data_IF_484087176011
#
_entry.id   IF_484087176011
#
_cell.length_a   1.000
_cell.length_b   1.000
_cell.length_c   1.000
_cell.angle_alpha   90.00
_cell.angle_beta   90.00
_cell.angle_gamma   90.00
#
_symmetry.space_group_name_H-M   'P 1'
#
loop_
_entity.id
_entity.type
_entity.pdbx_description
1 polymer ?
#
# COMPACT_ATOMS: atom_id res chain seq x y z
N UNK A 1 -59.47 -25.71 3.71
CA UNK A 1 -58.05 -25.16 3.26
C UNK A 1 -59.01 -23.82 4.27
N UNK A 2 -58.03 -23.23 5.51
CA UNK A 2 -58.66 -22.44 6.62
C UNK A 2 -57.57 -20.94 5.77
N UNK A 3 -58.04 -20.07 4.89
CA UNK A 3 -58.07 -19.00 4.57
C UNK A 3 -57.14 -17.98 5.50
N UNK A 4 -55.91 -17.66 5.72
CA UNK A 4 -55.42 -16.63 6.44
C UNK A 4 -55.99 -15.44 6.03
N UNK A 5 -55.98 -14.62 7.19
CA UNK A 5 -56.21 -12.98 6.89
C UNK A 5 -54.42 -12.09 6.32
N UNK A 6 -54.61 -11.01 5.04
CA UNK A 6 -53.52 -10.86 5.33
C UNK A 6 -52.75 -10.08 6.24
N UNK A 7 -53.64 -9.52 7.41
CA UNK A 7 -53.47 -8.53 8.40
C UNK A 7 -52.97 -9.54 9.49
N UNK A 8 -53.33 -10.59 9.62
CA UNK A 8 -52.27 -11.50 10.34
C UNK A 8 -51.39 -12.24 9.96
N UNK A 9 -51.03 -12.14 8.31
CA UNK A 9 -49.61 -12.55 8.14
C UNK A 9 -48.45 -11.14 7.97
N UNK A 10 -49.42 -10.10 8.12
CA UNK A 10 -48.62 -8.79 8.30
C UNK A 10 -48.17 -8.58 9.84
N UNK A 11 -48.71 -8.95 10.52
CA UNK A 11 -48.24 -8.78 12.62
C UNK A 11 -47.57 -9.98 12.74
N UNK A 12 -47.77 -11.40 12.21
CA UNK A 12 -46.64 -12.47 11.85
C UNK A 12 -45.51 -12.00 11.23
N UNK A 13 -45.04 -11.37 10.56
CA UNK A 13 -43.84 -11.06 10.07
C UNK A 13 -43.23 -9.66 10.27
N UNK A 14 -43.74 -8.90 11.20
CA UNK A 14 -43.45 -7.96 12.09
C UNK A 14 -42.90 -8.04 13.19
N UNK A 15 -43.40 -9.39 13.73
CA UNK A 15 -43.34 -9.75 14.93
C UNK A 15 -41.50 -10.31 14.94
N UNK A 16 -42.10 -11.10 13.99
CA UNK A 16 -40.57 -11.94 12.77
C UNK A 16 -39.24 -11.10 13.26
N UNK A 17 -39.78 -10.32 12.88
CA UNK A 17 -38.90 -9.18 12.29
C UNK A 17 -37.73 -8.65 13.46
N UNK A 18 -38.92 -8.69 14.47
CA UNK A 18 -38.07 -8.02 15.86
C UNK A 18 -38.03 -9.19 16.90
N UNK A 19 -38.11 -10.45 16.64
CA UNK A 19 -37.27 -11.61 17.00
C UNK A 19 -35.72 -11.23 16.66
N UNK A 20 -36.03 -11.39 15.28
CA UNK A 20 -34.68 -11.86 14.89
C UNK A 20 -33.77 -10.13 14.24
N UNK A 21 -34.33 -9.06 14.55
CA UNK A 21 -33.59 -7.80 14.64
C UNK A 21 -33.34 -7.67 12.74
N UNK A 22 -34.42 -7.83 12.09
CA UNK A 22 -34.81 -8.06 10.63
C UNK A 22 -35.14 -6.47 10.43
N UNK A 23 -35.11 -5.57 9.56
CA UNK A 23 -35.82 -4.60 9.17
C UNK A 23 -37.48 -4.90 8.44
N UNK A 24 -38.35 -4.39 8.64
CA UNK A 24 -39.80 -4.94 8.26
C UNK A 24 -39.83 -3.49 7.19
N UNK A 25 -40.71 -3.81 6.31
CA UNK A 25 -40.92 -3.37 4.94
C UNK A 25 -42.05 -3.27 4.51
N UNK A 26 -43.13 -2.96 4.60
CA UNK A 26 -44.28 -3.94 4.37
C UNK A 26 -44.62 -2.74 3.01
N UNK A 27 -44.53 -1.52 2.77
CA UNK A 27 -44.59 -0.87 1.33
C UNK A 27 -43.49 -1.03 0.25
N UNK A 28 -42.35 -2.20 0.33
CA UNK A 28 -41.67 -2.15 -0.37
C UNK A 28 -40.69 -1.15 -0.78
N UNK A 29 -40.86 0.11 0.20
CA UNK A 29 -40.00 1.07 0.14
C UNK A 29 -38.54 1.26 -0.27
N UNK A 30 -37.82 1.69 -1.08
CA UNK A 30 -36.21 1.30 -1.34
C UNK A 30 -35.74 2.18 -0.03
N UNK A 31 -35.26 1.58 1.55
CA UNK A 31 -34.80 1.94 2.34
C UNK A 31 -33.46 2.35 1.71
N UNK A 32 -32.75 1.77 1.22
CA UNK A 32 -31.09 1.46 0.86
C UNK A 32 -29.98 0.72 1.97
N UNK A 33 -30.82 0.06 2.43
CA UNK A 33 -30.49 -1.39 3.18
C UNK A 33 -29.63 -2.24 2.28
N UNK A 34 -29.74 -2.34 1.38
CA UNK A 34 -29.39 -3.20 0.02
C UNK A 34 -27.70 -2.37 0.09
N UNK A 35 -27.09 -1.85 0.64
CA UNK A 35 -25.84 -0.45 0.60
C UNK A 35 -25.01 -1.17 2.24
N UNK A 36 -26.04 -1.19 3.17
CA UNK A 36 -25.22 -0.92 4.18
C UNK A 36 -25.12 -2.78 4.08
N UNK A 37 -26.07 -3.91 4.19
CA UNK A 37 -26.23 -5.10 4.25
C UNK A 37 -24.28 -5.46 3.36
N UNK A 38 -24.36 -4.77 2.39
CA UNK A 38 -22.84 -5.43 1.51
C UNK A 38 -21.65 -5.33 2.79
N UNK A 39 -20.91 -6.05 3.03
CA UNK A 39 -19.33 -6.30 4.06
C UNK A 39 -18.76 -5.54 3.08
N UNK A 40 -18.09 -4.68 3.73
CA UNK A 40 -17.09 -3.53 3.60
C UNK A 40 -15.59 -4.37 2.98
N UNK A 41 -15.25 -3.64 1.54
CA UNK A 41 -13.83 -4.75 1.01
C UNK A 41 -12.66 -3.99 1.04
N UNK A 42 -12.55 -2.70 2.06
CA UNK A 42 -11.23 -1.92 1.97
C UNK A 42 -10.23 -2.89 2.44
N UNK A 43 -10.14 -3.26 3.30
CA UNK A 43 -9.07 -4.44 4.08
C UNK A 43 -8.62 -5.11 3.46
N UNK A 44 -9.46 -6.05 2.20
CA UNK A 44 -9.20 -6.67 1.33
C UNK A 44 -8.72 -6.34 -0.29
N UNK A 45 -8.88 -4.79 -0.56
CA UNK A 45 -8.30 -4.49 -1.35
C UNK A 45 -6.74 -3.51 -1.25
N UNK A 46 -6.48 -3.07 0.02
CA UNK A 46 -5.60 -2.81 0.19
C UNK A 46 -4.25 -3.73 0.25
N UNK A 47 -4.80 -5.00 0.68
CA UNK A 47 -3.77 -6.23 0.21
C UNK A 47 -3.68 -6.62 -1.17
N UNK A 48 -3.99 -5.70 -2.14
CA UNK A 48 -3.90 -6.24 -3.59
C UNK A 48 -2.48 -6.64 -4.28
N UNK A 49 -1.53 -5.42 -3.69
CA UNK A 49 -0.22 -5.65 -4.12
C UNK A 49 0.56 -5.97 -2.46
N UNK A 50 1.49 -7.22 -3.17
CA UNK A 50 2.17 -7.65 -2.04
C UNK A 50 3.06 -7.07 -1.26
N UNK A 51 3.23 -6.90 0.10
CA UNK A 51 4.94 -5.78 1.00
C UNK A 51 5.59 -6.72 -0.04
N UNK A 52 6.69 -6.05 -0.65
CA UNK A 52 7.93 -6.31 -1.02
C UNK A 52 8.80 -6.13 -0.03
N UNK A 53 9.36 -7.41 0.74
CA UNK A 53 10.42 -7.31 1.19
C UNK A 53 11.60 -7.53 0.93
N UNK A 54 12.79 -6.61 0.41
CA UNK A 54 14.08 -6.37 -0.01
C UNK A 54 15.04 -6.89 1.30
N UNK A 55 15.63 -7.87 0.70
CA UNK A 55 16.54 -8.18 1.79
C UNK A 55 17.16 -6.90 2.56
N UNK A 56 17.88 -6.22 1.74
CA UNK A 56 18.03 -4.90 1.91
C UNK A 56 17.40 -4.06 3.43
N UNK A 57 16.26 -4.11 3.12
CA UNK A 57 15.29 -3.64 3.88
C UNK A 57 14.79 -4.07 5.39
N UNK A 58 14.80 -5.12 5.05
CA UNK A 58 15.01 -5.92 6.66
C UNK A 58 16.10 -6.67 6.97
N UNK A 59 17.38 -6.08 6.51
CA UNK A 59 18.21 -6.12 7.05
C UNK A 59 18.65 -4.78 7.74
N UNK A 60 18.43 -3.98 7.37
CA UNK A 60 18.17 -2.29 7.64
C UNK A 60 17.55 -2.29 9.09
N UNK A 61 16.29 -3.34 8.72
CA UNK A 61 15.66 -2.89 9.94
C UNK A 61 15.93 -3.86 11.35
N UNK A 62 17.25 -4.72 11.05
CA UNK A 62 17.61 -5.93 11.95
C UNK A 62 18.86 -4.77 13.19
N UNK A 63 19.37 -3.55 12.31
CA UNK A 63 20.13 -2.76 13.00
C UNK A 63 19.75 -1.90 14.24
N UNK A 64 19.72 -2.58 15.43
CA UNK A 64 19.23 -1.99 16.62
C UNK A 64 20.29 -1.34 17.20
N UNK A 65 19.86 0.39 16.91
CA UNK A 65 20.04 1.17 17.98
C UNK A 65 21.41 1.71 18.03
N UNK A 66 22.57 1.18 17.70
CA UNK A 66 24.28 1.10 18.42
C UNK A 66 24.33 1.65 16.90
N UNK A 67 24.61 3.04 17.09
CA UNK A 67 25.21 4.01 15.38
C UNK A 67 26.58 3.58 15.13
N UNK A 68 26.38 3.05 13.75
CA UNK A 68 27.04 3.29 12.81
C UNK A 68 26.48 2.55 11.44
N UNK A 69 25.93 3.60 10.71
CA UNK A 69 25.90 3.22 9.41
C UNK A 69 26.14 2.23 8.40
N UNK A 70 24.42 2.23 7.99
CA UNK A 70 24.24 0.96 7.46
C UNK A 70 25.40 -0.29 6.90
N UNK A 71 25.60 -1.02 8.37
CA UNK A 71 26.18 -2.58 8.25
C UNK A 71 25.61 -3.16 9.34
N UNK A 72 25.26 -4.42 8.81
CA UNK A 72 25.19 -5.39 9.92
C UNK A 72 26.24 -6.10 10.11
N UNK A 73 27.55 -6.14 11.45
CA UNK A 73 28.67 -6.63 11.50
C UNK A 73 28.03 -7.59 12.23
N UNK A 74 28.81 -8.90 11.61
CA UNK A 74 29.07 -9.94 11.90
C UNK A 74 30.61 -10.55 12.37
N UNK A 75 30.23 -11.17 13.63
CA UNK A 75 31.75 -11.71 14.29
C UNK A 75 31.83 -13.20 13.54
N UNK A 76 33.53 -12.83 13.30
CA UNK A 76 33.32 -14.76 12.92
C UNK A 76 34.02 -15.37 14.19
N UNK A 77 33.51 -16.75 14.12
CA UNK A 77 34.31 -17.23 15.27
C UNK A 77 35.79 -17.58 15.87
N UNK A 78 36.54 -16.24 15.42
CA UNK A 78 37.95 -15.69 15.87
C UNK A 78 37.87 -14.68 16.33
N UNK A 79 36.60 -13.88 16.41
CA UNK A 79 36.05 -12.35 16.68
C UNK A 79 36.73 -11.09 15.83
N UNK A 80 36.65 -11.35 14.65
CA UNK A 80 36.56 -10.51 13.38
C UNK A 80 35.49 -10.13 13.20
N UNK A 81 35.46 -8.43 12.59
CA UNK A 81 34.50 -7.76 12.35
C UNK A 81 34.00 -8.50 10.63
N UNK A 82 33.23 -9.02 10.43
CA UNK A 82 32.97 -9.97 9.20
C UNK A 82 31.86 -9.07 8.58
N UNK A 83 32.11 -7.72 7.60
CA UNK A 83 30.81 -6.64 7.86
C UNK A 83 29.98 -7.71 6.25
N UNK A 84 28.61 -8.48 6.70
CA UNK A 84 28.37 -9.10 5.83
C UNK A 84 27.20 -7.57 5.11
N UNK A 85 27.60 -6.99 3.92
CA UNK A 85 26.99 -5.79 3.44
C UNK A 85 26.38 -6.56 2.32
N UNK A 86 24.96 -6.55 2.41
CA UNK A 86 24.52 -7.29 1.17
C UNK A 86 24.29 -6.05 0.28
N UNK A 87 24.80 -5.70 -1.01
CA UNK A 87 24.35 -5.33 -2.04
C UNK A 87 23.55 -4.98 -2.69
N UNK A 88 22.64 -4.11 -3.36
CA UNK A 88 21.87 -4.28 -4.27
C UNK A 88 22.55 -4.16 -5.44
N UNK A 89 22.18 -5.23 -6.36
CA UNK A 89 23.53 -5.30 -7.52
C UNK A 89 22.83 -4.46 -8.99
N UNK A 90 21.10 -4.06 -8.88
CA UNK A 90 20.42 -3.64 -10.01
C UNK A 90 20.75 -1.83 -9.76
N UNK A 91 20.97 -1.45 -8.33
CA UNK A 91 21.07 -0.11 -7.34
C UNK A 91 22.42 0.28 -7.79
N UNK A 92 23.58 -0.78 -7.85
CA UNK A 92 25.21 -0.43 -8.09
C UNK A 92 24.72 -0.29 -9.52
N UNK A 93 24.29 -1.05 -10.77
CA UNK A 93 24.56 -0.99 -12.30
C UNK A 93 23.92 0.12 -12.64
N UNK A 94 22.77 0.53 -11.91
CA UNK A 94 22.28 1.83 -12.34
C UNK A 94 22.80 3.35 -12.22
N UNK A 95 23.94 3.61 -10.69
CA UNK A 95 24.80 3.85 -10.23
C UNK A 95 25.79 4.14 -11.37
N UNK A 96 26.43 3.32 -12.17
CA UNK A 96 28.17 3.01 -12.71
C UNK A 96 27.22 3.44 -14.32
N UNK A 97 25.97 3.21 -14.38
CA UNK A 97 25.80 3.89 -16.28
C UNK A 97 24.81 5.32 -15.29
N UNK A 98 24.29 5.73 -14.87
CA UNK A 98 25.05 7.23 -14.54
C UNK A 98 26.07 8.18 -14.70
N UNK A 99 27.33 7.31 -14.26
CA UNK A 99 28.52 7.48 -14.04
C UNK A 99 29.11 7.93 -15.21
N UNK A 100 29.02 6.99 -16.32
CA UNK A 100 28.93 6.72 -17.44
C UNK A 100 28.80 7.93 -18.32
N UNK A 101 27.57 7.98 -18.50
CA UNK A 101 26.32 8.96 -19.02
C UNK A 101 27.33 10.45 -18.45
N UNK A 102 27.59 10.73 -17.11
CA UNK A 102 28.22 11.80 -17.17
C UNK A 102 29.65 12.48 -17.05
N UNK A 103 30.38 11.47 -17.63
CA UNK A 103 31.49 10.90 -17.87
C UNK A 103 31.48 11.98 -20.08
N UNK A 104 30.28 11.11 -20.20
CA UNK A 104 30.18 11.28 -21.99
C UNK A 104 29.19 12.53 -21.71
N UNK A 105 29.33 13.36 -20.94
CA UNK A 105 28.51 15.12 -21.47
C UNK A 105 27.04 14.24 -21.49
N UNK A 106 26.48 13.16 -21.35
CA UNK A 106 25.10 12.70 -21.74
C UNK A 106 24.20 12.62 -20.23
N UNK A 107 25.29 13.19 -19.02
CA UNK A 107 23.79 13.34 -17.97
C UNK A 107 22.80 13.34 -18.06
N UNK A 108 21.70 13.36 -17.86
CA UNK A 108 20.66 14.34 -17.06
C UNK A 108 20.78 15.47 -16.80
N UNK A 109 20.44 16.42 -17.62
CA UNK A 109 20.72 18.15 -16.98
C UNK A 109 19.70 18.64 -15.82
N UNK A 110 20.38 19.26 -14.86
CA UNK A 110 19.86 19.80 -13.54
C UNK A 110 18.34 20.27 -14.04
N UNK A 111 17.43 19.79 -12.94
CA UNK A 111 16.47 20.34 -12.90
C UNK A 111 15.92 21.26 -12.51
N UNK A 112 15.40 22.43 -13.45
CA UNK A 112 14.87 23.46 -12.73
C UNK A 112 13.96 23.78 -12.03
N UNK A 113 14.07 24.60 -10.46
CA UNK A 113 12.55 24.31 -9.47
C UNK A 113 12.40 25.72 -10.02
N UNK A 114 12.77 26.75 -10.66
CA UNK A 114 12.14 27.52 -11.17
C UNK A 114 12.32 27.95 -12.39
N UNK A 115 11.26 28.67 -12.95
CA UNK A 115 11.17 29.00 -14.17
C UNK A 115 12.03 29.48 -15.06
N UNK A 116 12.81 30.27 -14.49
CA UNK A 116 14.04 30.97 -15.57
C UNK A 116 15.15 30.19 -15.58
N UNK A 117 15.02 29.11 -14.55
CA UNK A 117 16.28 27.85 -14.64
C UNK A 117 16.85 26.82 -15.53
N UNK A 118 15.53 26.93 -16.24
CA UNK A 118 15.23 25.82 -17.52
C UNK A 118 16.38 26.19 -18.59
N UNK A 119 16.85 25.12 -19.37
CA UNK A 119 17.66 25.17 -20.66
C UNK A 119 16.92 25.79 -21.71
N UNK A 120 15.47 25.64 -21.82
CA UNK A 120 14.69 26.40 -22.86
C UNK A 120 14.05 27.35 -22.54
N UNK A 121 14.11 27.55 -21.31
CA UNK A 121 13.43 29.29 -20.98
C UNK A 121 14.40 29.95 -21.64
N UNK A 122 15.85 29.96 -21.35
CA UNK A 122 16.92 30.41 -22.01
C UNK A 122 17.08 30.16 -23.62
N UNK A 123 16.49 29.66 -24.18
CA UNK A 123 16.45 29.58 -25.57
C UNK A 123 15.49 30.21 -26.28
N UNK A 124 14.86 31.03 -25.61
CA UNK A 124 13.51 31.64 -26.31
C UNK A 124 14.51 32.88 -27.48
N UNK A 125 13.55 32.69 -28.63
CA UNK A 125 14.20 33.59 -29.86
C UNK A 125 13.26 35.09 -29.05
#
# INVERSE_FOLDING_TARGET
MATMTPSYLASLTRLRSSIFQTAYNPSSIRTGAKYLRRRLRGPSMIKYYPMRLTILEMMKGVSTKTGKENGVVKYNAAGEEEDMRVWDENELQRLRDVEDRKMRGKGAPKKARSKGEGRRASRKR
#
